data_IF_287009652088
#
_entry.id   IF_287009652088
#
_cell.length_a   1.000
_cell.length_b   1.000
_cell.length_c   1.000
_cell.angle_alpha   90.00
_cell.angle_beta   90.00
_cell.angle_gamma   90.00
#
_symmetry.space_group_name_H-M   'P 1'
#
loop_
_entity.id
_entity.type
_entity.pdbx_description
1 polymer ?
#
# COMPACT_ATOMS: atom_id res chain seq x y z
N UNK A 1 -25.92 10.19 -39.69
CA UNK A 1 -25.89 11.13 -38.27
C UNK A 1 -24.11 10.23 -37.84
N UNK A 2 -23.33 10.89 -38.31
CA UNK A 2 -22.02 10.74 -37.92
C UNK A 2 -21.61 11.15 -36.56
N UNK A 3 -21.17 9.92 -35.59
CA UNK A 3 -20.51 10.42 -34.34
C UNK A 3 -19.68 11.28 -34.37
N UNK A 4 -19.53 12.41 -34.07
CA UNK A 4 -18.14 12.84 -33.66
C UNK A 4 -17.54 12.21 -32.76
N UNK A 5 -16.65 11.23 -32.91
CA UNK A 5 -15.34 10.84 -31.47
C UNK A 5 -14.99 11.79 -31.22
N UNK A 6 -14.60 12.49 -30.19
CA UNK A 6 -14.48 13.32 -28.90
C UNK A 6 -13.18 12.66 -28.66
N UNK A 7 -12.28 13.17 -29.08
CA UNK A 7 -10.76 12.93 -28.92
C UNK A 7 -10.29 13.51 -27.55
N UNK A 8 -10.39 13.03 -26.69
CA UNK A 8 -9.74 13.26 -25.65
C UNK A 8 -8.26 13.00 -25.40
N UNK A 9 -8.01 14.43 -25.29
CA UNK A 9 -6.10 14.40 -25.50
C UNK A 9 -5.37 13.87 -24.14
N UNK A 10 -5.65 12.56 -23.55
CA UNK A 10 -4.67 12.06 -22.49
C UNK A 10 -3.40 12.53 -23.18
N UNK A 11 -3.21 13.83 -22.22
CA UNK A 11 -1.49 14.45 -21.99
C UNK A 11 -0.77 13.38 -21.92
N UNK A 12 -0.59 12.61 -20.91
CA UNK A 12 0.47 11.55 -20.53
C UNK A 12 -0.21 10.61 -20.32
N UNK A 13 -0.16 8.91 -20.76
CA UNK A 13 -0.52 7.67 -20.38
C UNK A 13 0.37 6.92 -19.87
N UNK A 14 0.34 5.93 -19.43
CA UNK A 14 1.23 4.72 -19.03
C UNK A 14 0.39 3.53 -19.69
N UNK A 15 0.94 2.13 -20.24
CA UNK A 15 0.12 0.69 -20.14
C UNK A 15 0.05 0.44 -19.11
N UNK A 16 -1.37 -0.42 -18.69
CA UNK A 16 -1.59 -1.05 -17.58
C UNK A 16 -0.36 -2.03 -17.28
N UNK A 17 0.35 -2.79 -17.99
CA UNK A 17 1.44 -3.46 -17.89
C UNK A 17 2.44 -2.63 -16.77
N UNK A 18 2.57 -1.85 -17.06
CA UNK A 18 3.83 -1.01 -16.45
C UNK A 18 3.51 -0.85 -14.80
N UNK A 19 2.35 -0.84 -14.04
CA UNK A 19 1.46 -1.07 -13.01
C UNK A 19 2.27 -2.26 -12.85
N UNK A 20 2.01 -3.21 -13.72
CA UNK A 20 2.27 -5.15 -12.81
C UNK A 20 3.86 -4.77 -12.97
N UNK A 21 4.79 -4.74 -13.29
CA UNK A 21 5.90 -4.62 -13.60
C UNK A 21 6.81 -3.80 -12.76
N UNK A 22 6.10 -2.51 -11.96
CA UNK A 22 6.59 -1.53 -11.00
C UNK A 22 5.69 -2.81 -9.87
N UNK A 23 4.97 -3.41 -9.29
CA UNK A 23 4.57 -4.51 -8.07
C UNK A 23 5.52 -5.37 -8.26
N UNK A 24 5.89 -5.97 -9.23
CA UNK A 24 7.30 -7.35 -9.56
C UNK A 24 8.53 -6.52 -9.01
N UNK A 25 8.86 -5.46 -9.38
CA UNK A 25 10.03 -4.83 -9.48
C UNK A 25 10.13 -4.50 -7.49
N UNK A 26 9.30 -3.72 -7.14
CA UNK A 26 9.01 -3.33 -5.83
C UNK A 26 9.42 -4.36 -5.04
N UNK A 27 8.41 -6.08 -4.89
CA UNK A 27 8.49 -6.95 -4.25
C UNK A 27 9.73 -7.67 -5.31
N UNK A 28 9.99 -7.95 -5.51
CA UNK A 28 11.46 -8.18 -5.83
C UNK A 28 12.65 -7.83 -4.82
N UNK A 29 12.52 -6.64 -5.55
CA UNK A 29 13.63 -5.62 -4.67
C UNK A 29 13.56 -5.63 -3.18
N UNK A 30 12.34 -5.51 -2.73
CA UNK A 30 12.01 -5.73 -1.10
C UNK A 30 12.47 -7.18 -0.64
N UNK A 31 12.54 -8.15 -1.25
CA UNK A 31 12.16 -9.42 -0.65
C UNK A 31 13.96 -9.60 -0.97
N UNK A 32 14.76 -9.37 -1.90
CA UNK A 32 16.25 -9.31 -1.50
C UNK A 32 16.82 -8.40 -0.51
N UNK A 33 16.57 -7.34 -0.41
CA UNK A 33 16.57 -6.68 1.10
C UNK A 33 16.64 -6.65 2.21
N UNK A 34 14.75 -7.04 2.01
CA UNK A 34 14.08 -7.30 3.81
C UNK A 34 13.87 -8.53 3.93
N UNK A 35 13.79 -10.50 3.08
CA UNK A 35 13.89 -11.31 3.84
C UNK A 35 15.01 -12.08 3.78
N UNK A 36 15.66 -12.05 4.61
CA UNK A 36 17.03 -13.37 5.05
C UNK A 36 17.05 -14.28 4.38
N UNK A 37 15.44 -15.00 4.48
CA UNK A 37 15.07 -16.23 4.43
C UNK A 37 14.88 -16.62 2.53
N UNK A 38 16.02 -17.30 1.87
CA UNK A 38 15.96 -17.87 0.59
C UNK A 38 14.23 -18.30 0.19
N UNK A 39 14.17 -19.20 1.26
CA UNK A 39 12.24 -19.96 0.71
C UNK A 39 11.34 -18.65 0.60
N UNK A 40 10.72 -17.89 1.38
CA UNK A 40 10.35 -16.85 1.67
C UNK A 40 10.51 -15.55 0.55
N UNK A 41 11.84 -15.85 0.05
CA UNK A 41 12.28 -14.56 -1.01
C UNK A 41 11.91 -15.51 -2.16
N UNK A 42 11.99 -16.41 -2.50
CA UNK A 42 11.27 -17.50 -3.51
C UNK A 42 9.80 -16.79 -3.76
N UNK A 43 9.08 -17.63 -2.42
CA UNK A 43 7.45 -16.97 -2.24
C UNK A 43 7.08 -15.77 -2.69
N UNK A 44 7.96 -14.50 -2.24
CA UNK A 44 7.69 -13.39 -2.18
C UNK A 44 7.80 -12.89 -4.18
N UNK A 45 8.99 -13.75 -4.44
CA UNK A 45 9.10 -13.51 -6.37
C UNK A 45 7.82 -14.38 -7.28
N UNK A 46 7.80 -15.69 -6.69
CA UNK A 46 6.57 -16.30 -7.63
C UNK A 46 5.16 -15.65 -7.06
N UNK A 47 4.88 -15.08 -5.91
CA UNK A 47 3.60 -14.52 -5.71
C UNK A 47 3.62 -13.28 -6.68
N UNK A 48 4.79 -12.32 -6.70
CA UNK A 48 4.83 -10.93 -7.57
C UNK A 48 4.74 -11.46 -9.21
N UNK A 49 5.23 -12.76 -9.47
CA UNK A 49 5.07 -13.09 -11.03
C UNK A 49 3.53 -13.41 -11.35
N UNK A 50 2.92 -14.55 -10.49
CA UNK A 50 1.46 -14.52 -10.50
C UNK A 50 0.87 -12.98 -10.60
N UNK A 51 0.93 -12.23 -9.64
CA UNK A 51 0.23 -10.94 -10.01
C UNK A 51 0.44 -10.36 -11.03
N UNK A 52 1.44 -10.18 -12.06
CA UNK A 52 1.48 -10.24 -13.25
C UNK A 52 0.80 -10.59 -14.53
N UNK A 53 1.10 -12.39 -14.22
CA UNK A 53 0.58 -12.91 -15.04
C UNK A 53 -1.67 -13.10 -14.97
N UNK A 54 -1.84 -12.90 -13.45
CA UNK A 54 -3.10 -13.08 -12.93
C UNK A 54 -3.53 -11.60 -12.51
N UNK A 55 -4.08 -10.96 -13.54
CA UNK A 55 -4.74 -9.43 -13.37
C UNK A 55 -5.39 -9.17 -11.71
N UNK A 56 -6.41 -10.25 -11.82
CA UNK A 56 -7.35 -10.09 -10.89
C UNK A 56 -7.16 -11.11 -9.55
N UNK A 57 -5.79 -11.04 -8.92
CA UNK A 57 -5.36 -12.02 -7.97
C UNK A 57 -4.63 -11.13 -6.12
N UNK A 58 -5.09 -11.90 -5.62
CA UNK A 58 -4.43 -11.17 -4.21
C UNK A 58 -3.49 -11.90 -4.19
N UNK A 59 -2.26 -12.43 -5.27
CA UNK A 59 -1.07 -12.64 -4.99
C UNK A 59 -0.18 -11.56 -4.74
N UNK A 60 0.08 -9.96 -5.05
CA UNK A 60 0.57 -9.05 -4.67
C UNK A 60 0.82 -8.79 -3.45
N UNK A 61 -0.95 -9.03 -2.54
CA UNK A 61 -1.04 -9.28 -1.41
C UNK A 61 0.33 -10.27 -0.59
N UNK A 62 0.28 -11.23 -0.75
CA UNK A 62 1.07 -12.00 -0.64
C UNK A 62 2.67 -12.08 -0.55
N UNK A 63 3.28 -11.34 -1.67
CA UNK A 63 4.21 -10.64 -1.78
C UNK A 63 4.44 -9.90 -0.53
N UNK A 64 3.73 -8.94 -0.64
CA UNK A 64 3.27 -7.95 0.79
C UNK A 64 3.67 -8.59 2.22
N UNK A 65 2.87 -9.52 2.29
CA UNK A 65 3.21 -10.29 3.77
C UNK A 65 4.27 -11.07 3.83
N UNK A 66 4.98 -11.48 2.67
CA UNK A 66 6.01 -11.99 2.74
C UNK A 66 7.31 -11.22 3.46
N UNK A 67 7.24 -9.74 2.70
CA UNK A 67 8.04 -8.57 3.25
C UNK A 67 8.02 -8.35 4.64
N UNK A 68 6.54 -8.18 5.39
CA UNK A 68 6.47 -8.04 6.72
C UNK A 68 6.95 -9.49 7.53
N UNK A 69 6.71 -10.70 6.87
CA UNK A 69 7.43 -11.67 7.57
C UNK A 69 9.20 -12.19 7.71
N UNK A 70 9.48 -10.91 6.78
CA UNK A 70 11.35 -10.71 6.68
C UNK A 70 11.49 -10.26 7.58
N UNK A 71 10.98 -9.36 8.11
CA UNK A 71 10.95 -8.10 9.02
C UNK A 71 11.15 -8.19 10.11
N UNK A 72 9.74 -9.23 10.62
CA UNK A 72 9.48 -9.37 12.41
C UNK A 72 10.09 -10.83 12.44
N UNK A 73 11.30 -11.88 11.44
CA UNK A 73 11.56 -12.48 11.65
C UNK A 73 13.11 -12.36 11.61
N UNK A 74 13.51 -11.02 11.34
CA UNK A 74 15.01 -10.73 11.31
C UNK A 74 15.42 -9.69 12.07
N UNK A 75 16.64 -9.58 13.11
CA UNK A 75 16.82 -8.68 13.71
C UNK A 75 16.53 -7.43 13.66
N UNK A 76 15.86 -6.77 14.68
CA UNK A 76 15.22 -5.42 14.75
C UNK A 76 16.18 -4.23 13.75
N UNK A 77 16.09 -4.11 12.46
CA UNK A 77 16.62 -2.78 11.91
C UNK A 77 16.10 -1.73 11.73
N UNK A 78 16.23 -0.21 11.76
CA UNK A 78 15.36 0.74 11.56
C UNK A 78 15.53 0.96 10.08
N UNK A 79 16.57 0.79 9.63
CA UNK A 79 16.59 1.06 8.19
C UNK A 79 15.34 -0.07 7.41
N UNK A 80 15.29 -1.31 7.71
CA UNK A 80 14.89 -2.48 7.46
C UNK A 80 13.20 -2.16 7.50
N UNK A 81 13.11 -1.12 8.73
CA UNK A 81 11.97 -1.38 9.22
C UNK A 81 11.03 0.08 8.30
N UNK A 82 11.70 0.86 8.36
CA UNK A 82 11.40 2.10 7.88
C UNK A 82 11.21 1.96 5.75
N UNK A 83 11.70 0.75 5.33
CA UNK A 83 11.74 0.41 3.72
C UNK A 83 9.88 -0.57 4.44
N UNK A 84 10.21 -1.05 5.02
CA UNK A 84 8.86 -2.00 4.77
C UNK A 84 7.55 -1.11 5.16
N UNK A 85 8.08 -0.22 6.14
CA UNK A 85 6.75 0.55 5.82
C UNK A 85 6.60 1.71 4.57
N UNK A 86 7.62 1.65 4.07
CA UNK A 86 7.50 2.22 2.56
C UNK A 86 6.55 1.29 1.64
N UNK A 87 7.68 -0.10 1.46
CA UNK A 87 7.30 -0.78 0.42
C UNK A 87 5.65 -1.34 0.46
N UNK A 88 5.52 -1.79 1.67
CA UNK A 88 4.19 -2.15 1.84
C UNK A 88 3.09 -1.77 1.19
N UNK A 89 2.75 -0.53 2.09
CA UNK A 89 2.22 0.30 1.47
C UNK A 89 1.47 0.55 0.14
N UNK A 90 3.28 0.90 -0.83
CA UNK A 90 3.04 0.97 -2.51
C UNK A 90 2.85 -0.63 -2.81
N UNK A 91 3.00 -1.79 -2.29
CA UNK A 91 2.62 -2.76 -2.82
C UNK A 91 0.59 -2.61 -2.56
N UNK A 92 0.30 -2.39 -1.74
CA UNK A 92 -1.11 -2.15 -1.58
C UNK A 92 -1.72 -1.36 -2.64
N UNK A 93 -1.19 -0.06 -2.51
CA UNK A 93 -1.62 0.87 -3.26
C UNK A 93 -1.51 0.61 -5.19
N UNK A 94 -0.70 -0.13 -5.29
CA UNK A 94 -0.56 -0.77 -6.62
C UNK A 94 -1.05 -2.00 -6.90
N UNK A 95 -1.48 -2.76 -5.98
CA UNK A 95 -2.22 -4.08 -6.14
C UNK A 95 -4.21 -3.75 -6.85
N UNK A 96 -4.00 -2.77 -5.49
CA UNK A 96 -5.75 -2.47 -5.60
C UNK A 96 -6.00 -1.80 -6.62
N UNK A 97 -4.82 -0.53 -7.50
CA UNK A 97 -4.76 -0.28 -8.54
C UNK A 97 -4.85 -1.13 -9.83
N UNK A 98 -4.04 -2.37 -9.56
CA UNK A 98 -3.94 -3.17 -10.68
C UNK A 98 -5.21 -4.13 -10.69
N UNK A 99 -6.31 -3.92 -9.94
CA UNK A 99 -7.20 -4.94 -10.13
C UNK A 99 -8.78 -3.74 -10.92
N UNK A 100 -8.27 -2.98 -10.98
CA UNK A 100 -8.89 -1.57 -11.31
C UNK A 100 -8.97 -1.84 -13.00
N UNK A 101 -7.00 -1.97 -13.54
CA UNK A 101 -6.86 -1.39 -14.21
C UNK A 101 -6.45 -3.09 -15.65
N UNK A 102 -7.57 -3.30 -16.83
CA UNK A 102 -6.94 -4.26 -17.49
C UNK A 102 -5.65 -4.14 -18.34
N UNK A 103 -4.85 -5.17 -18.73
CA UNK A 103 -3.76 -5.35 -18.83
C UNK A 103 -2.94 -4.57 -20.33
N UNK A 104 -3.84 -4.42 -21.00
CA UNK A 104 -4.37 -3.70 -22.28
C UNK A 104 -4.68 -2.48 -22.39
N UNK A 105 -4.97 -1.76 -21.36
CA UNK A 105 -5.44 -0.31 -21.30
C UNK A 105 -4.24 0.81 -21.02
N UNK A 106 -4.67 1.74 -21.68
CA UNK A 106 -3.84 3.15 -21.31
C UNK A 106 -4.11 3.87 -20.17
N UNK A 107 -3.66 3.78 -19.51
CA UNK A 107 -3.56 4.74 -18.16
C UNK A 107 -3.55 6.15 -18.00
N UNK A 108 -4.41 6.93 -17.91
CA UNK A 108 -4.01 8.70 -17.64
C UNK A 108 -3.24 8.60 -16.23
N UNK A 109 -2.17 9.55 -16.54
CA UNK A 109 -1.32 9.65 -15.22
C UNK A 109 -1.72 10.65 -14.06
N UNK A 110 -2.74 11.33 -14.59
CA UNK A 110 -3.74 12.09 -13.20
C UNK A 110 -4.63 11.49 -12.78
N UNK A 111 -4.93 10.08 -13.46
CA UNK A 111 -5.73 9.32 -12.78
C UNK A 111 -4.96 8.31 -11.28
N UNK A 112 -3.70 7.57 -11.60
CA UNK A 112 -3.08 8.05 -10.25
C UNK A 112 -2.54 8.52 -9.68
N UNK A 113 -2.74 10.47 -9.69
CA UNK A 113 -2.75 11.43 -9.12
C UNK A 113 -3.36 10.97 -7.32
N UNK A 114 -4.47 10.93 -7.43
CA UNK A 114 -5.25 10.80 -5.88
C UNK A 114 -4.90 9.80 -5.23
N UNK A 115 -4.12 8.55 -5.84
CA UNK A 115 -3.75 7.50 -4.76
C UNK A 115 -2.05 7.79 -4.24
N UNK A 116 -1.25 8.46 -5.46
CA UNK A 116 -0.08 8.77 -5.27
C UNK A 116 -0.53 9.75 -4.30
N UNK A 117 -0.95 11.16 -4.09
CA UNK A 117 -1.08 11.74 -3.12
C UNK A 117 -1.34 11.28 -1.78
N UNK A 118 -2.27 10.47 -1.57
CA UNK A 118 -2.63 9.55 -0.66
C UNK A 118 -1.77 8.45 0.28
N UNK A 119 -0.97 8.17 -0.73
CA UNK A 119 0.18 7.51 -0.55
C UNK A 119 0.90 8.17 0.16
N UNK A 120 1.61 9.33 -0.29
CA UNK A 120 2.61 10.28 0.16
C UNK A 120 2.44 10.79 1.00
N UNK A 121 0.95 11.18 1.76
CA UNK A 121 0.48 11.68 2.58
C UNK A 121 0.65 10.57 3.68
N UNK A 122 0.25 9.29 3.65
CA UNK A 122 0.74 8.37 4.95
C UNK A 122 2.07 8.40 5.15
N UNK A 123 2.65 8.29 3.80
CA UNK A 123 4.39 8.29 4.11
C UNK A 123 4.32 9.37 4.98
N UNK A 124 4.05 10.13 4.72
CA UNK A 124 5.03 11.57 5.43
C UNK A 124 4.45 11.58 6.40
N UNK A 125 3.34 11.15 7.44
CA UNK A 125 3.14 10.60 8.58
C UNK A 125 3.76 9.57 9.57
N UNK A 126 3.58 8.58 8.35
CA UNK A 126 4.19 7.55 8.79
C UNK A 126 5.75 7.05 9.14
N UNK A 127 6.76 7.84 8.50
CA UNK A 127 8.56 8.07 8.41
C UNK A 127 8.75 8.52 9.53
N UNK A 128 8.05 9.76 9.69
CA UNK A 128 8.18 10.47 11.42
C UNK A 128 8.31 9.82 12.49
N UNK A 129 6.69 8.82 12.33
CA UNK A 129 6.73 7.42 13.57
C UNK A 129 7.64 6.89 13.51
N UNK A 130 7.99 5.67 12.93
CA UNK A 130 9.13 5.11 12.72
C UNK A 130 10.55 5.25 12.95
N UNK A 131 10.40 6.95 12.91
CA UNK A 131 11.54 7.40 13.56
C UNK A 131 12.23 7.77 15.17
N UNK A 132 10.63 8.07 15.18
CA UNK A 132 10.66 8.78 16.87
C UNK A 132 10.25 7.25 17.53
N UNK A 133 9.49 6.29 17.12
CA UNK A 133 9.83 4.92 17.85
C UNK A 133 11.18 4.68 17.90
N UNK A 134 12.46 4.52 16.95
CA UNK A 134 13.40 4.30 16.70
C UNK A 134 14.09 4.93 17.94
N UNK A 135 14.04 6.54 17.88
CA UNK A 135 14.61 7.19 18.92
C UNK A 135 14.56 6.79 20.21
N UNK A 136 13.21 6.76 20.14
CA UNK A 136 12.57 6.35 21.72
C UNK A 136 13.17 4.91 21.92
N UNK A 137 13.46 3.77 21.08
CA UNK A 137 13.48 2.73 21.49
C UNK A 137 14.56 2.70 22.88
N UNK A 138 14.67 1.52 23.70
CA UNK A 138 15.43 1.19 24.78
C UNK A 138 16.40 0.75 23.75
N UNK A 139 17.94 0.66 23.80
CA UNK A 139 19.23 -0.01 22.82
C UNK A 139 18.93 -1.17 23.68
N UNK A 140 18.56 -2.21 25.06
CA UNK A 140 18.21 -3.24 25.62
C UNK A 140 16.98 -3.63 25.42
N UNK A 141 16.08 -3.55 24.74
CA UNK A 141 14.36 -3.50 24.56
C UNK A 141 14.00 -4.86 24.71
N UNK A 142 14.69 -5.98 25.52
CA UNK A 142 13.95 -7.21 25.53
C UNK A 142 12.85 -7.22 26.56
N UNK A 143 12.50 -6.16 27.23
CA UNK A 143 11.35 -6.35 28.17
C UNK A 143 10.57 -4.84 28.00
N UNK A 144 11.08 -3.76 27.72
CA UNK A 144 10.40 -2.63 27.81
C UNK A 144 9.12 -2.09 26.29
N UNK A 145 9.46 -2.81 25.32
CA UNK A 145 8.51 -3.12 24.08
C UNK A 145 7.16 -3.71 24.34
N UNK A 146 7.17 -4.78 25.24
CA UNK A 146 6.03 -5.44 25.22
C UNK A 146 5.14 -5.07 26.25
N UNK A 147 5.70 -4.19 27.32
CA UNK A 147 4.87 -3.14 28.41
C UNK A 147 4.09 -2.24 27.02
N UNK A 148 4.18 -1.86 26.03
CA UNK A 148 3.50 -0.58 25.46
C UNK A 148 2.75 -1.78 24.27
N UNK A 149 3.41 -2.44 23.23
CA UNK A 149 2.28 -3.43 22.99
C UNK A 149 1.03 -3.41 23.12
N UNK A 150 0.58 -3.41 24.21
CA UNK A 150 -1.34 -3.72 24.21
C UNK A 150 -1.63 -1.80 24.10
N UNK A 151 -1.11 -1.11 24.57
CA UNK A 151 -1.27 0.60 24.12
C UNK A 151 -1.14 0.73 22.44
N UNK A 152 -0.25 0.23 21.73
CA UNK A 152 0.21 0.46 20.52
C UNK A 152 -1.39 -0.06 20.14
N UNK A 153 -1.66 -1.69 20.13
CA UNK A 153 -2.80 -2.65 19.75
C UNK A 153 -3.63 -1.58 19.82
N UNK A 154 -4.42 -1.07 20.92
CA UNK A 154 -5.50 -0.14 21.27
C UNK A 154 -5.67 1.12 20.31
N UNK A 155 -4.42 1.65 20.22
CA UNK A 155 -4.51 2.96 19.30
C UNK A 155 -4.70 2.14 17.86
N UNK A 156 -4.30 1.38 17.32
CA UNK A 156 -4.40 1.21 16.06
C UNK A 156 -6.01 0.33 16.06
N UNK A 157 -6.16 -0.62 16.69
CA UNK A 157 -8.11 -0.36 16.70
C UNK A 157 -9.21 0.33 16.75
N UNK A 158 -8.40 1.80 17.49
CA UNK A 158 -9.26 2.95 17.64
C UNK A 158 -9.21 3.75 15.81
N UNK A 159 -7.92 3.81 15.87
CA UNK A 159 -7.82 4.80 14.16
C UNK A 159 -8.67 3.73 13.14
N UNK A 160 -8.64 2.44 13.06
CA UNK A 160 -9.67 1.51 12.56
C UNK A 160 -10.82 2.13 12.13
N UNK A 161 -11.65 2.03 13.94
CA UNK A 161 -12.92 2.23 14.36
C UNK A 161 -13.33 3.68 13.50
N UNK A 162 -12.32 4.66 13.96
CA UNK A 162 -12.26 6.12 13.65
C UNK A 162 -12.41 6.58 11.65
N UNK A 163 -11.35 5.64 11.45
CA UNK A 163 -11.82 5.93 9.75
C UNK A 163 -12.65 5.02 9.35
N UNK A 164 -13.16 4.10 9.59
CA UNK A 164 -14.63 2.97 8.92
C UNK A 164 -15.64 4.28 9.87
N UNK A 165 -15.88 5.17 10.80
CA UNK A 165 -16.69 5.87 11.09
C UNK A 165 -16.29 6.95 10.21
N UNK A 166 -15.78 7.51 9.71
CA UNK A 166 -15.25 8.54 8.97
C UNK A 166 -15.61 8.10 6.94
N UNK A 167 -15.65 6.67 6.81
CA UNK A 167 -16.12 6.69 5.43
C UNK A 167 -17.34 6.52 5.77
N UNK A 168 -18.45 5.39 6.67
CA UNK A 168 -19.50 5.53 7.05
C UNK A 168 -20.55 7.14 7.23
N UNK A 169 -19.77 7.97 7.17
CA UNK A 169 -19.78 9.39 7.43
C UNK A 169 -19.83 9.67 6.07
N UNK A 170 -18.99 9.96 5.14
CA UNK A 170 -18.86 10.33 3.85
C UNK A 170 -19.88 9.83 2.89
N UNK A 171 -20.34 8.34 3.22
CA UNK A 171 -21.19 7.41 2.57
C UNK A 171 -23.04 7.93 2.69
N UNK A 172 -23.20 8.62 3.86
CA UNK A 172 -24.56 9.29 4.10
C UNK A 172 -25.11 10.03 3.43
N UNK A 173 -26.42 9.85 2.97
CA UNK A 173 -27.43 10.25 2.08
C UNK A 173 -27.13 11.55 2.59
N UNK A 174 -27.12 12.53 1.69
CA UNK A 174 -27.33 14.11 1.73
C UNK A 174 -28.57 14.46 2.22
N UNK A 175 -29.28 15.10 3.02
CA UNK A 175 -30.35 15.37 3.06
C UNK A 175 -30.97 16.56 2.32
N UNK A 176 -31.51 16.22 1.47
CA UNK A 176 -31.80 17.20 0.10
C UNK A 176 -33.20 17.86 0.80
N UNK A 177 -32.92 19.08 2.06
CA UNK A 177 -34.23 19.69 2.25
C UNK A 177 -34.96 20.09 0.73
N UNK A 178 -35.92 19.54 0.66
CA UNK A 178 -37.06 19.83 0.03
C UNK A 178 -37.63 20.98 0.58
N UNK A 179 -37.48 22.07 -0.90
CA UNK A 179 -37.93 23.29 -0.22
C UNK A 179 -39.23 23.66 -0.58
N UNK A 180 -39.82 23.67 0.45
CA UNK A 180 -41.69 23.66 0.26
C UNK A 180 -42.00 24.98 -0.20
N UNK A 181 -42.45 24.95 -1.63
CA UNK A 181 -43.28 26.10 -2.40
C UNK A 181 -44.32 26.53 -1.16
#
# INVERSE_FOLDING_TARGET
>A
MTRGLRSFRVRAAVPGISVRLLILAIVWGGAVVLVPFPLWQGVAVVAALVAVALPRSLAAWFGAACLVLGVLLSESDPGRTALAVLLVPAIHVLASVSLEIPISSRVALAVLWPSLARFLVVQLLAQPVVFGVWVLAPSNADHGIAAIAPLAAVALVLGVLLAVRAVRRSDAPRKVSQVQD
#
